data_IF_139248365424
#
_entry.id   IF_139248365424
#
_cell.length_a   1.000
_cell.length_b   1.000
_cell.length_c   1.000
_cell.angle_alpha   90.00
_cell.angle_beta   90.00
_cell.angle_gamma   90.00
#
_symmetry.space_group_name_H-M   'P 1'
#
loop_
_entity.id
_entity.type
_entity.pdbx_description
1 polymer ?
#
# COMPACT_ATOMS: atom_id res chain seq x y z
N UNK A 1 -4.69 3.88 -9.15
CA UNK A 1 -3.52 3.69 -7.77
C UNK A 1 -3.50 2.46 -7.20
N UNK A 2 -2.59 2.00 -6.76
CA UNK A 2 -2.70 0.83 -6.26
C UNK A 2 -2.70 1.62 -4.19
N UNK A 3 -2.99 0.58 -3.71
CA UNK A 3 -3.46 1.33 -2.01
C UNK A 3 -2.68 -0.01 -1.36
N UNK A 4 -1.68 0.11 -0.35
CA UNK A 4 -1.03 -0.51 0.56
C UNK A 4 -1.83 -0.84 1.83
N UNK A 5 -2.82 -1.53 2.49
CA UNK A 5 -3.22 -1.90 4.44
C UNK A 5 -2.92 -2.14 4.89
N UNK A 6 -0.88 -2.40 4.57
CA UNK A 6 -0.67 -3.16 5.70
C UNK A 6 -0.70 -2.57 7.14
N UNK A 7 -1.08 -0.97 7.73
CA UNK A 7 -0.47 0.11 8.50
C UNK A 7 -1.93 -0.78 9.28
N UNK A 8 -3.06 -0.64 8.67
CA UNK A 8 -4.69 -1.32 8.72
C UNK A 8 -4.60 -2.87 9.72
N UNK A 9 -3.80 -3.41 9.20
CA UNK A 9 -3.44 -5.26 9.37
C UNK A 9 -2.64 -5.36 10.52
N UNK A 10 -1.74 -4.21 11.01
CA UNK A 10 -1.13 -4.34 11.73
C UNK A 10 -1.47 -3.47 13.01
N UNK A 11 -2.34 -2.53 12.62
CA UNK A 11 -3.11 -1.75 13.71
C UNK A 11 -3.57 -3.27 14.30
N UNK A 12 -5.02 -3.49 13.91
CA UNK A 12 -5.88 -4.52 14.24
C UNK A 12 -4.87 -5.51 15.01
N UNK A 13 -4.04 -6.16 14.43
CA UNK A 13 -3.28 -7.77 15.01
C UNK A 13 -2.67 -6.87 16.11
N UNK A 14 -2.09 -5.91 16.67
CA UNK A 14 -1.07 -5.13 17.24
C UNK A 14 0.17 -5.51 17.26
N UNK A 15 0.21 -5.61 15.99
CA UNK A 15 1.84 -5.86 15.90
C UNK A 15 2.69 -4.78 15.03
N UNK A 16 4.07 -4.78 15.70
CA UNK A 16 4.68 -3.99 15.29
C UNK A 16 5.52 -4.04 13.93
N UNK A 17 5.92 -3.22 13.29
CA UNK A 17 6.61 -3.02 11.28
C UNK A 17 7.98 -3.63 12.17
N UNK A 18 8.90 -3.71 13.29
CA UNK A 18 10.43 -4.04 13.91
C UNK A 18 9.95 -5.63 13.52
N UNK A 19 8.40 -5.97 14.26
CA UNK A 19 8.64 -7.35 14.36
C UNK A 19 8.03 -8.13 13.15
N UNK A 20 7.28 -7.29 12.40
CA UNK A 20 6.73 -7.96 10.80
C UNK A 20 8.22 -8.27 10.53
N UNK A 21 9.06 -7.60 10.57
CA UNK A 21 10.46 -7.26 9.29
C UNK A 21 10.93 -8.92 9.97
N UNK A 22 11.16 -8.57 11.56
CA UNK A 22 12.18 -10.13 12.11
C UNK A 22 11.31 -11.13 11.46
N UNK A 23 9.79 -11.74 11.26
CA UNK A 23 9.34 -12.46 10.92
C UNK A 23 9.64 -12.47 9.59
N UNK A 24 9.08 -11.97 8.99
CA UNK A 24 9.53 -11.24 7.93
C UNK A 24 11.17 -12.08 7.06
N UNK A 25 11.85 -11.36 7.51
CA UNK A 25 13.65 -11.40 6.98
C UNK A 25 13.28 -10.68 5.81
N UNK A 26 12.31 -9.20 5.38
CA UNK A 26 12.67 -8.22 5.12
C UNK A 26 13.17 -7.13 5.92
N UNK A 27 14.00 -6.53 4.92
CA UNK A 27 14.76 -5.37 5.97
C UNK A 27 13.58 -4.06 6.26
N UNK A 28 14.00 -3.81 7.71
CA UNK A 28 12.92 -2.90 8.41
C UNK A 28 12.40 -1.31 7.50
N UNK A 29 13.45 -1.14 6.61
CA UNK A 29 13.42 -0.17 5.77
C UNK A 29 12.40 -0.42 4.89
N UNK A 30 12.31 -1.13 4.11
CA UNK A 30 10.93 -2.06 3.11
C UNK A 30 10.17 -2.47 3.96
N UNK A 31 9.77 -2.28 4.69
CA UNK A 31 8.27 -2.87 5.95
C UNK A 31 7.78 -1.22 6.15
N UNK A 32 8.82 -0.17 6.62
CA UNK A 32 8.67 0.87 6.68
C UNK A 32 7.98 1.53 5.39
N UNK A 33 8.94 1.67 4.49
CA UNK A 33 8.38 2.13 3.16
C UNK A 33 7.01 1.76 2.65
N UNK A 34 6.64 0.16 2.96
CA UNK A 34 5.29 -0.47 2.17
C UNK A 34 4.42 0.11 3.82
N UNK A 35 4.50 0.45 4.78
CA UNK A 35 3.77 1.08 5.93
C UNK A 35 3.59 2.19 5.21
N UNK A 36 4.07 2.90 5.00
CA UNK A 36 3.50 4.21 4.78
C UNK A 36 3.21 4.71 3.33
N UNK A 37 3.27 3.82 2.86
CA UNK A 37 2.93 3.49 0.92
C UNK A 37 3.69 4.03 -0.12
N UNK A 38 5.53 4.60 0.13
CA UNK A 38 5.84 5.27 0.10
C UNK A 38 6.87 4.53 -1.23
N UNK A 39 6.86 3.14 -0.84
CA UNK A 39 7.59 1.81 -1.81
C UNK A 39 7.60 1.96 -3.20
N UNK A 40 8.33 2.16 -3.88
CA UNK A 40 7.93 2.09 -5.34
C UNK A 40 7.99 0.96 -6.21
N UNK A 41 8.50 -0.55 -5.86
CA UNK A 41 8.68 -1.98 -5.89
C UNK A 41 8.23 -2.80 -5.32
N UNK A 42 7.56 -3.54 -5.29
CA UNK A 42 7.40 -4.60 -4.99
C UNK A 42 8.22 -5.93 -5.03
N UNK A 43 8.77 -6.49 -4.40
CA UNK A 43 8.98 -8.04 -4.73
C UNK A 43 7.76 -9.06 -4.82
N UNK A 44 7.41 -9.86 -5.58
CA UNK A 44 6.25 -10.68 -5.48
C UNK A 44 6.69 -11.81 -4.40
N UNK A 45 7.91 -12.41 -3.59
CA UNK A 45 8.26 -12.80 -3.12
C UNK A 45 8.15 -12.22 -1.36
N UNK A 46 7.75 -11.03 -1.41
CA UNK A 46 7.57 -10.10 -0.05
C UNK A 46 6.16 -9.59 0.35
N UNK A 47 5.44 -10.25 -1.03
CA UNK A 47 3.81 -9.85 -0.64
C UNK A 47 3.47 -11.86 -0.07
N UNK A 48 4.18 -12.71 -0.76
CA UNK A 48 4.15 -14.20 -0.35
C UNK A 48 4.74 -14.33 1.12
N UNK A 49 5.96 -13.55 1.62
CA UNK A 49 6.52 -13.45 2.92
C UNK A 49 5.32 -12.86 3.91
N UNK A 50 4.62 -12.12 3.37
CA UNK A 50 4.16 -10.38 4.05
C UNK A 50 2.85 -11.64 4.72
N UNK A 51 1.85 -12.09 3.49
CA UNK A 51 0.58 -12.47 3.26
C UNK A 51 0.74 -14.15 4.40
N UNK A 52 1.82 -14.78 4.13
CA UNK A 52 2.22 -16.06 5.29
C UNK A 52 2.65 -15.86 6.49
N UNK A 53 2.91 -14.42 7.33
CA UNK A 53 3.34 -14.09 8.49
C UNK A 53 2.05 -13.26 9.02
N UNK A 54 0.91 -12.59 8.43
CA UNK A 54 0.12 -12.06 8.73
C UNK A 54 -1.68 -13.24 8.45
N UNK A 55 -1.23 -13.82 7.82
CA UNK A 55 -2.41 -15.20 7.69
C UNK A 55 -3.19 -14.46 7.16
N UNK A 56 -2.99 -13.29 5.99
CA UNK A 56 -4.13 -12.94 5.12
C UNK A 56 -3.75 -13.03 3.52
N UNK A 57 -4.60 -12.85 2.53
CA UNK A 57 -5.05 -12.76 1.32
C UNK A 57 -3.97 -12.24 0.80
N UNK A 58 -3.65 -11.70 -0.55
CA UNK A 58 -3.13 -10.46 -1.42
C UNK A 58 -4.05 -9.15 -1.54
N UNK A 59 -5.48 -9.56 -1.46
CA UNK A 59 -6.21 -8.71 -1.65
C UNK A 59 -6.43 -7.76 -0.54
N UNK A 60 -6.85 -8.93 0.73
CA UNK A 60 -6.36 -7.81 2.33
C UNK A 60 -5.07 -6.96 2.39
N UNK A 61 -4.31 -6.99 1.62
CA UNK A 61 -2.94 -6.31 1.80
C UNK A 61 -2.78 -5.01 0.29
N UNK A 62 -3.41 -5.44 -0.67
CA UNK A 62 -3.58 -4.57 -1.99
C UNK A 62 -4.28 -4.65 -2.34
N UNK A 63 -4.71 -3.04 -2.71
CA UNK A 63 -6.44 -2.73 -3.74
C UNK A 63 -5.67 -2.08 -4.66
N UNK A 64 -6.23 -2.43 -6.01
CA UNK A 64 -6.18 -1.17 -7.29
C UNK A 64 -7.52 -0.33 -6.35
N UNK A 65 -7.43 1.33 -6.63
CA UNK A 65 -8.44 2.40 -6.76
C UNK A 65 -8.36 3.23 -7.84
N UNK A 66 -9.83 3.35 -8.64
CA UNK A 66 -9.48 4.09 -9.86
C UNK A 66 -8.81 5.31 -10.05
N UNK A 67 -8.41 6.26 -10.60
CA UNK A 67 -7.71 7.46 -10.41
C UNK A 67 -8.59 8.45 -9.91
N UNK A 68 -9.79 8.23 -10.67
CA UNK A 68 -10.96 9.30 -10.46
C UNK A 68 -11.58 8.85 -8.83
N UNK A 69 -11.64 7.90 -8.17
CA UNK A 69 -11.54 7.72 -6.72
C UNK A 69 -10.62 7.90 -5.96
N UNK A 70 -9.49 7.86 -6.27
CA UNK A 70 -8.20 7.99 -5.55
C UNK A 70 -8.39 9.69 -5.20
N UNK A 71 -8.38 10.20 -6.36
CA UNK A 71 -8.00 11.63 -6.73
C UNK A 71 -9.57 12.71 -6.27
N UNK A 72 -10.54 11.98 -5.93
CA UNK A 72 -11.65 12.38 -5.31
C UNK A 72 -10.88 12.53 -3.99
N UNK A 73 -10.94 12.00 -3.28
CA UNK A 73 -10.24 11.54 -1.25
C UNK A 73 -9.09 12.19 -1.22
N UNK A 74 -8.00 12.86 -2.47
CA UNK A 74 -7.05 13.43 -2.34
C UNK A 74 -6.73 14.48 -3.20
N UNK A 75 -6.91 16.15 -2.42
CA UNK A 75 -6.61 17.37 -2.84
C UNK A 75 -5.90 17.31 -4.19
N UNK A 76 -6.76 17.28 -5.53
CA UNK A 76 -6.67 17.08 -6.65
C UNK A 76 -5.07 18.48 -6.60
N UNK A 77 -4.05 18.20 -7.63
CA UNK A 77 -3.45 19.11 -7.88
C UNK A 77 -4.19 19.63 -8.97
N UNK A 78 -3.92 21.37 -9.01
CA UNK A 78 -4.46 21.77 -10.42
C UNK A 78 -4.22 21.40 -11.51
N UNK A 79 -3.16 20.92 -11.95
CA UNK A 79 -2.84 20.30 -13.31
C UNK A 79 -3.81 19.04 -13.68
N UNK A 80 -4.16 18.04 -12.84
CA UNK A 80 -5.37 17.38 -13.04
C UNK A 80 -6.52 17.37 -13.68
N UNK A 81 -6.98 18.85 -13.35
CA UNK A 81 -8.32 19.37 -13.62
C UNK A 81 -8.55 19.67 -15.37
N UNK A 82 -7.17 20.13 -15.64
CA UNK A 82 -7.33 20.63 -17.10
C UNK A 82 -7.70 19.54 -18.46
N UNK A 83 -6.98 18.34 -17.54
CA UNK A 83 -7.14 17.16 -19.27
C UNK A 83 -8.25 16.77 -19.28
N UNK A 84 -9.84 16.69 -18.33
CA UNK A 84 -11.11 15.96 -18.36
C UNK A 84 -11.88 16.63 -19.07
N UNK A 85 -11.66 18.21 -19.01
CA UNK A 85 -13.30 18.99 -19.42
C UNK A 85 -12.72 19.35 -21.09
N UNK A 86 -11.54 18.96 -21.62
CA UNK A 86 -11.28 19.57 -23.25
C UNK A 86 -11.84 18.67 -23.87
N UNK A 87 -12.92 17.79 -23.81
CA UNK A 87 -13.55 17.05 -24.51
C UNK A 87 -14.99 17.31 -24.54
N UNK A 88 -15.46 18.32 -24.84
CA UNK A 88 -17.28 18.46 -25.11
C UNK A 88 -17.58 19.83 -26.29
#
# INVERSE_FOLDING_TARGET
MIKIYLSTILGNIRMTQAELARKTGIRPSTINEMYNETIERINLDYLSRICKVLNCEVEDLLQYIPDEEYYKNHSIPYRLRKKQFKQS
#
